data_IF_885744811844
#
_entry.id   IF_885744811844
#
_cell.length_a   1.000
_cell.length_b   1.000
_cell.length_c   1.000
_cell.angle_alpha   90.00
_cell.angle_beta   90.00
_cell.angle_gamma   90.00
#
_symmetry.space_group_name_H-M   'P 1'
#
loop_
_entity.id
_entity.type
_entity.pdbx_description
1 polymer ?
#
# COMPACT_ATOMS: atom_id res chain seq x y z
N UNK A 1 -24.39 49.77 22.08
CA UNK A 1 -25.90 49.58 22.56
C UNK A 1 -26.67 48.21 22.28
N UNK A 2 -26.98 47.53 23.01
CA UNK A 2 -27.32 45.72 22.57
C UNK A 2 -28.59 46.42 22.85
N UNK A 3 -29.77 45.80 21.95
CA UNK A 3 -31.21 45.31 22.26
C UNK A 3 -31.09 44.09 21.82
N UNK A 4 -31.45 43.19 22.89
CA UNK A 4 -32.26 42.22 22.80
C UNK A 4 -33.62 41.96 22.81
N UNK A 5 -34.27 41.11 21.67
CA UNK A 5 -35.26 40.90 21.48
C UNK A 5 -35.39 39.39 21.70
N UNK A 6 -36.60 39.04 23.07
CA UNK A 6 -36.61 37.78 23.22
C UNK A 6 -38.39 37.29 22.34
N UNK A 7 -38.37 36.37 21.79
CA UNK A 7 -39.71 35.69 21.13
C UNK A 7 -39.82 34.17 21.54
N UNK A 8 -40.58 33.92 22.14
CA UNK A 8 -40.80 32.48 22.74
C UNK A 8 -41.80 32.17 21.75
N UNK A 9 -40.95 30.51 21.67
CA UNK A 9 -41.70 29.56 20.42
C UNK A 9 -42.11 28.33 20.98
N UNK A 10 -43.96 28.56 21.15
CA UNK A 10 -44.57 27.53 21.53
C UNK A 10 -44.65 26.34 20.37
N UNK A 11 -43.73 25.15 21.01
CA UNK A 11 -44.12 23.41 20.23
C UNK A 11 -45.33 22.52 20.92
N UNK A 12 -46.06 22.63 19.19
CA UNK A 12 -47.44 21.99 19.12
C UNK A 12 -46.95 20.50 18.74
N UNK A 13 -46.66 19.40 19.41
CA UNK A 13 -46.66 18.16 19.21
C UNK A 13 -47.81 17.72 18.42
N UNK A 14 -47.38 16.80 17.18
CA UNK A 14 -47.94 15.11 16.77
C UNK A 14 -47.29 14.86 15.48
N UNK A 15 -46.77 13.80 15.50
CA UNK A 15 -46.36 13.01 13.93
C UNK A 15 -46.20 11.74 14.37
N UNK A 16 -46.16 10.74 14.19
CA UNK A 16 -45.53 9.10 14.24
C UNK A 16 -44.52 8.94 13.30
N UNK A 17 -43.91 8.38 14.50
CA UNK A 17 -42.16 7.82 13.57
C UNK A 17 -43.05 6.20 13.57
N UNK A 18 -43.12 5.56 12.13
CA UNK A 18 -43.31 4.10 11.86
C UNK A 18 -41.18 3.50 12.35
N UNK A 19 -42.08 2.57 12.72
CA UNK A 19 -40.47 1.77 12.94
C UNK A 19 -40.60 0.78 12.05
N UNK A 20 -39.57 0.59 11.26
CA UNK A 20 -38.74 -0.54 10.45
C UNK A 20 -36.77 -0.96 10.65
N UNK A 21 -37.01 -2.00 11.29
CA UNK A 21 -36.01 -2.18 12.29
C UNK A 21 -34.87 -2.61 10.93
N UNK A 22 -33.14 -2.66 11.13
CA UNK A 22 -32.08 -3.39 11.80
C UNK A 22 -31.09 -2.60 12.82
N UNK A 23 -30.57 -3.32 13.23
CA UNK A 23 -30.09 -3.25 14.60
C UNK A 23 -28.63 -1.84 14.35
N UNK A 24 -28.52 -0.63 15.00
CA UNK A 24 -27.37 0.20 15.70
C UNK A 24 -28.05 0.61 17.01
N UNK A 25 -27.44 0.66 18.33
CA UNK A 25 -27.63 0.84 19.34
C UNK A 25 -27.75 2.35 19.23
N UNK A 26 -28.81 3.20 19.99
CA UNK A 26 -28.86 4.53 20.19
C UNK A 26 -29.29 4.41 21.45
N UNK A 27 -28.65 5.28 22.55
CA UNK A 27 -28.70 5.52 23.49
C UNK A 27 -28.96 7.12 23.41
N UNK A 28 -29.94 7.61 23.94
CA UNK A 28 -30.98 8.57 23.69
C UNK A 28 -30.27 9.52 24.63
N UNK A 29 -29.17 10.41 23.97
CA UNK A 29 -28.62 11.81 24.67
C UNK A 29 -28.89 12.47 23.99
N UNK A 30 -30.26 13.72 24.67
CA UNK A 30 -30.58 14.65 23.60
C UNK A 30 -29.33 15.62 23.67
N UNK A 31 -28.44 16.01 22.60
CA UNK A 31 -28.17 16.97 22.33
C UNK A 31 -28.73 18.65 21.49
N UNK A 32 -28.78 19.31 22.16
CA UNK A 32 -28.84 20.62 21.06
C UNK A 32 -27.58 20.50 20.70
N UNK A 33 -27.53 20.92 19.23
CA UNK A 33 -26.46 20.98 18.33
C UNK A 33 -26.60 20.87 17.07
N UNK A 34 -26.71 22.30 16.33
CA UNK A 34 -26.96 22.10 14.85
C UNK A 34 -26.16 21.40 14.14
N UNK A 35 -26.33 20.19 13.85
CA UNK A 35 -27.07 18.64 12.76
C UNK A 35 -26.05 19.39 11.54
N UNK A 36 -24.79 19.70 11.69
CA UNK A 36 -24.03 19.87 10.40
C UNK A 36 -24.11 18.64 9.89
N UNK A 37 -24.68 18.44 8.62
CA UNK A 37 -24.73 17.41 7.63
C UNK A 37 -23.61 17.50 7.37
N UNK A 38 -22.86 16.71 7.41
CA UNK A 38 -21.36 16.36 6.83
C UNK A 38 -22.24 15.55 5.35
N UNK A 39 -22.08 16.30 4.70
CA UNK A 39 -22.44 15.93 3.01
C UNK A 39 -21.03 15.10 2.84
N UNK A 40 -21.77 13.50 3.41
CA UNK A 40 -21.36 12.29 2.41
C UNK A 40 -20.73 12.47 1.50
N UNK A 41 -19.44 13.30 0.92
CA UNK A 41 -18.90 12.64 -0.26
C UNK A 41 -18.69 11.39 -0.48
N UNK A 42 -19.75 10.97 -0.93
CA UNK A 42 -19.83 9.15 -1.40
C UNK A 42 -18.91 9.33 -2.73
N UNK A 43 -17.86 9.44 -2.04
CA UNK A 43 -16.59 8.70 -3.02
C UNK A 43 -16.94 7.22 -3.51
N UNK A 44 -17.17 7.37 -4.40
CA UNK A 44 -18.13 6.09 -4.87
C UNK A 44 -16.70 5.02 -5.27
N UNK A 45 -15.80 4.76 -4.52
CA UNK A 45 -14.99 3.57 -4.90
C UNK A 45 -15.55 2.41 -5.99
N UNK A 46 -14.68 3.02 -7.30
CA UNK A 46 -15.17 2.34 -8.02
C UNK A 46 -15.51 0.50 -7.87
N UNK A 47 -15.71 -0.30 -8.98
CA UNK A 47 -15.70 -1.42 -8.69
C UNK A 47 -13.63 -1.73 -9.25
N UNK A 48 -12.87 -3.23 -8.76
CA UNK A 48 -11.77 -2.77 -9.20
C UNK A 48 -12.15 -4.00 -10.41
N UNK A 49 -11.30 -3.60 -11.52
CA UNK A 49 -11.46 -4.57 -12.72
C UNK A 49 -11.07 -6.07 -12.78
N UNK A 50 -10.21 -6.23 -11.99
CA UNK A 50 -9.66 -7.84 -11.53
C UNK A 50 -9.22 -7.31 -10.22
N UNK A 51 -9.27 -9.04 -9.26
CA UNK A 51 -8.67 -8.70 -7.88
C UNK A 51 -7.82 -10.44 -7.79
N UNK A 52 -6.95 -10.25 -7.54
CA UNK A 52 -5.85 -11.87 -7.88
C UNK A 52 -5.61 -11.68 -5.94
N UNK A 53 -6.56 -12.16 -5.33
CA UNK A 53 -6.06 -12.78 -3.95
C UNK A 53 -4.93 -13.34 -3.81
N UNK A 54 -4.40 -14.08 -4.29
CA UNK A 54 -3.16 -14.86 -4.40
C UNK A 54 -2.27 -15.10 -5.58
N UNK A 55 -0.93 -14.64 -5.60
CA UNK A 55 0.01 -14.27 -7.07
C UNK A 55 0.89 -16.06 -6.81
N UNK A 56 0.11 -17.21 -7.10
CA UNK A 56 1.07 -18.14 -7.25
C UNK A 56 2.18 -18.60 -8.12
N UNK A 57 3.06 -17.80 -8.36
CA UNK A 57 4.23 -17.67 -8.86
C UNK A 57 4.43 -16.31 -9.62
N UNK A 58 5.37 -16.43 -11.11
CA UNK A 58 6.20 -15.50 -12.00
C UNK A 58 7.16 -15.01 -12.18
N UNK A 59 7.59 -14.17 -12.35
CA UNK A 59 8.88 -13.14 -12.08
C UNK A 59 8.83 -11.69 -11.93
N UNK A 60 9.69 -10.91 -11.20
CA UNK A 60 9.71 -9.63 -11.73
C UNK A 60 11.07 -9.59 -11.75
N UNK A 61 11.38 -8.69 -12.81
CA UNK A 61 12.94 -8.19 -13.73
C UNK A 61 13.31 -6.83 -13.67
N UNK A 62 14.56 -6.34 -13.56
CA UNK A 62 15.09 -5.53 -13.14
C UNK A 62 16.18 -5.30 -13.86
N UNK A 63 16.06 -4.97 -15.06
CA UNK A 63 17.52 -4.53 -15.86
C UNK A 63 18.81 -3.32 -15.30
N UNK A 64 19.86 -3.79 -14.95
CA UNK A 64 20.50 -3.47 -14.54
C UNK A 64 21.68 -2.68 -15.59
N UNK A 65 21.36 -1.43 -15.12
CA UNK A 65 22.08 0.20 -16.11
C UNK A 65 23.53 -0.47 -15.99
N UNK A 66 23.97 0.14 -17.32
CA UNK A 66 25.92 -0.07 -17.52
C UNK A 66 26.33 0.59 -16.73
N UNK A 67 25.68 1.53 -16.42
CA UNK A 67 26.56 2.55 -15.62
C UNK A 67 26.27 2.17 -14.15
N UNK A 68 25.21 1.94 -13.39
CA UNK A 68 25.18 1.26 -12.43
C UNK A 68 26.24 -0.19 -12.54
N UNK A 69 26.39 -1.34 -13.05
CA UNK A 69 27.44 -1.86 -13.17
C UNK A 69 28.88 -1.41 -12.97
N UNK A 70 29.33 -0.59 -14.13
CA UNK A 70 30.90 0.26 -14.13
C UNK A 70 30.68 0.49 -12.70
N UNK A 71 30.00 1.44 -12.10
CA UNK A 71 29.90 1.99 -10.93
C UNK A 71 30.19 1.30 -9.78
N UNK A 72 29.47 0.14 -9.49
CA UNK A 72 29.85 -0.81 -8.54
C UNK A 72 31.42 -1.79 -8.79
N UNK A 73 31.94 -1.97 -9.90
CA UNK A 73 33.13 -2.31 -10.50
C UNK A 73 34.13 -1.26 -10.33
N UNK A 74 34.06 0.07 -10.52
CA UNK A 74 34.59 0.86 -9.77
C UNK A 74 35.24 1.14 -8.53
N UNK A 75 34.41 0.88 -7.49
CA UNK A 75 33.92 0.84 -6.29
C UNK A 75 34.33 -0.50 -5.59
N UNK A 76 35.09 -1.31 -6.62
CA UNK A 76 35.66 -2.62 -6.06
C UNK A 76 34.27 -3.87 -5.37
N UNK A 77 33.29 -3.10 -6.01
CA UNK A 77 32.00 -4.18 -5.21
C UNK A 77 31.69 -5.22 -6.48
N UNK A 78 31.78 -5.95 -5.88
CA UNK A 78 31.06 -7.36 -6.88
C UNK A 78 29.88 -7.57 -6.84
N UNK A 79 28.77 -7.59 -7.69
CA UNK A 79 27.39 -7.49 -7.55
C UNK A 79 26.95 -9.40 -7.67
N UNK A 80 26.21 -9.91 -6.74
CA UNK A 80 25.73 -11.67 -7.26
C UNK A 80 24.47 -10.85 -6.82
N UNK A 81 23.76 -12.50 -6.85
CA UNK A 81 22.50 -12.77 -6.51
C UNK A 81 22.27 -13.79 -5.36
N UNK A 82 21.80 -13.74 -4.44
CA UNK A 82 21.41 -14.53 -3.36
C UNK A 82 19.66 -15.20 -3.03
N UNK A 83 19.50 -16.59 -2.87
CA UNK A 83 18.40 -17.20 -2.92
C UNK A 83 18.35 -17.79 -4.57
N UNK A 84 16.99 -17.89 -4.19
CA UNK A 84 16.19 -17.76 -5.64
C UNK A 84 16.01 -16.40 -6.72
N UNK A 85 16.96 -15.65 -6.27
CA UNK A 85 17.05 -14.77 -7.77
C UNK A 85 17.73 -15.22 -8.69
N UNK A 86 17.83 -14.67 -9.97
CA UNK A 86 18.73 -15.03 -11.01
C UNK A 86 18.98 -14.09 -12.07
N UNK A 87 20.22 -13.81 -12.05
CA UNK A 87 21.14 -12.81 -13.00
C UNK A 87 21.43 -13.26 -14.27
N UNK A 88 21.00 -12.49 -15.36
CA UNK A 88 20.57 -13.33 -16.61
C UNK A 88 20.62 -12.41 -17.27
N UNK A 89 21.30 -12.16 -18.46
CA UNK A 89 21.29 -11.39 -19.60
C UNK A 89 21.19 -9.91 -19.14
N UNK A 90 22.17 -9.30 -18.46
CA UNK A 90 22.38 -8.12 -17.16
C UNK A 90 20.90 -7.45 -16.44
N UNK A 91 19.94 -8.55 -16.16
CA UNK A 91 18.55 -8.27 -15.31
C UNK A 91 19.02 -9.16 -14.52
N UNK A 92 18.27 -8.74 -13.33
CA UNK A 92 17.92 -9.42 -11.99
C UNK A 92 16.67 -10.06 -12.35
N UNK A 93 16.12 -11.36 -11.92
CA UNK A 93 14.85 -11.88 -12.01
C UNK A 93 14.73 -12.48 -10.70
N UNK A 94 13.42 -11.78 -9.80
CA UNK A 94 12.81 -12.14 -8.57
C UNK A 94 11.50 -12.91 -8.33
N UNK A 95 11.53 -14.08 -8.36
CA UNK A 95 10.49 -14.77 -8.82
C UNK A 95 9.56 -14.28 -7.34
N UNK A 96 8.63 -14.51 -7.59
CA UNK A 96 7.05 -13.82 -6.89
C UNK A 96 6.84 -15.31 -6.12
N UNK A 97 6.84 -14.94 -4.69
CA UNK A 97 6.18 -16.56 -4.04
C UNK A 97 4.91 -15.87 -3.65
N UNK A 98 4.84 -14.85 -3.09
CA UNK A 98 3.05 -14.44 -2.26
C UNK A 98 3.10 -13.02 -3.00
N UNK A 99 1.56 -12.84 -2.31
CA UNK A 99 1.39 -11.70 -2.66
C UNK A 99 -0.49 -11.25 -3.17
N UNK A 100 -1.00 -10.29 -3.12
CA UNK A 100 -2.42 -9.66 -3.50
C UNK A 100 -2.28 -8.18 -4.92
N UNK A 101 -3.03 -8.74 -5.66
CA UNK A 101 -2.89 -7.32 -6.41
C UNK A 101 -4.50 -7.05 -6.82
N UNK A 102 -4.63 -5.77 -6.85
CA UNK A 102 -6.13 -5.31 -7.53
C UNK A 102 -5.73 -4.56 -8.74
N UNK A 103 -6.54 -4.44 -9.80
CA UNK A 103 -6.76 -3.29 -10.78
C UNK A 103 -7.34 -2.86 -10.67
N UNK A 104 -7.30 -1.64 -11.07
CA UNK A 104 -8.13 -0.39 -11.09
C UNK A 104 -8.58 0.33 -12.77
N UNK A 105 -9.59 0.38 -13.35
CA UNK A 105 -9.44 0.76 -14.33
C UNK A 105 -8.72 2.21 -14.72
N UNK A 106 -8.30 2.06 -15.96
CA UNK A 106 -7.27 3.18 -16.22
C UNK A 106 -8.34 4.84 -16.24
N UNK A 107 -9.54 4.20 -16.92
CA UNK A 107 -10.69 5.18 -17.73
C UNK A 107 -11.24 5.95 -16.20
N UNK A 108 -11.27 5.19 -15.52
CA UNK A 108 -11.55 5.90 -13.68
C UNK A 108 -11.22 6.98 -13.87
N UNK A 109 -11.78 7.46 -12.45
CA UNK A 109 -10.62 8.69 -11.35
C UNK A 109 -9.72 7.94 -10.33
N UNK A 110 -10.05 6.96 -10.33
CA UNK A 110 -9.42 5.49 -9.12
C UNK A 110 -8.13 5.88 -9.07
N UNK A 111 -7.13 6.15 -8.54
CA UNK A 111 -5.79 5.74 -8.56
C UNK A 111 -4.85 5.31 -7.47
N UNK A 112 -4.10 4.82 -6.89
CA UNK A 112 -3.31 4.26 -7.99
C UNK A 112 -3.47 2.76 -8.66
N UNK A 113 -3.62 2.67 -10.52
CA UNK A 113 -4.38 1.57 -11.10
C UNK A 113 -3.86 0.00 -10.59
N UNK A 114 -2.57 -0.12 -10.06
CA UNK A 114 -2.63 -2.00 -9.82
C UNK A 114 -2.39 -1.35 -8.11
N UNK A 115 -2.88 -1.79 -7.19
CA UNK A 115 -2.74 -1.37 -5.93
C UNK A 115 -2.31 -2.87 -5.10
N UNK A 116 -1.67 -3.49 -4.00
CA UNK A 116 -1.31 -4.67 -3.59
C UNK A 116 0.19 -4.54 -3.10
N UNK A 117 0.60 -5.95 -3.03
CA UNK A 117 2.01 -6.30 -2.32
C UNK A 117 2.20 -7.54 -3.08
N UNK A 118 3.93 -7.54 -3.28
CA UNK A 118 4.03 -8.99 -4.05
C UNK A 118 5.23 -9.24 -3.34
N UNK A 119 5.63 -10.13 -2.73
CA UNK A 119 6.45 -11.23 -2.11
C UNK A 119 7.82 -11.68 -2.87
N UNK A 120 8.92 -11.30 -2.61
CA UNK A 120 10.13 -12.31 -3.28
C UNK A 120 10.88 -12.56 -2.12
N UNK A 121 10.26 -13.78 -1.43
CA UNK A 121 10.85 -14.38 -0.36
C UNK A 121 12.16 -15.16 -0.78
N UNK A 122 12.92 -15.55 0.12
CA UNK A 122 14.56 -16.37 -0.08
C UNK A 122 15.06 -16.06 -1.72
N UNK A 123 14.86 -14.47 -2.12
CA UNK A 123 15.49 -13.67 -3.43
C UNK A 123 15.88 -12.94 -2.47
N UNK A 124 17.10 -12.27 -3.60
CA UNK A 124 18.17 -11.54 -2.73
C UNK A 124 19.26 -10.42 -4.06
N UNK A 125 19.47 -9.53 -3.45
CA UNK A 125 21.03 -9.42 -4.13
C UNK A 125 22.18 -9.00 -3.13
N UNK A 126 23.33 -9.05 -3.28
CA UNK A 126 24.50 -9.24 -2.64
C UNK A 126 26.11 -8.30 -3.29
N UNK A 127 26.35 -7.32 -2.43
CA UNK A 127 27.60 -6.45 -2.87
C UNK A 127 28.23 -7.37 -2.27
N UNK A 128 29.76 -7.46 -2.59
CA UNK A 128 30.58 -7.55 -1.68
C UNK A 128 32.26 -7.02 -1.92
N UNK A 129 32.61 -6.19 -1.24
CA UNK A 129 34.09 -6.07 -1.47
C UNK A 129 34.63 -6.31 -0.05
N UNK A 130 35.99 -6.90 -0.49
CA UNK A 130 36.99 -7.70 0.60
C UNK A 130 36.13 -8.70 0.97
N UNK A 131 35.88 -8.42 2.60
CA UNK A 131 35.46 -9.45 3.38
C UNK A 131 34.30 -8.99 4.32
N UNK A 132 33.90 -8.22 3.09
CA UNK A 132 32.10 -7.89 3.61
C UNK A 132 31.62 -7.97 2.76
N UNK A 133 30.02 -8.35 2.85
CA UNK A 133 29.08 -8.94 2.11
C UNK A 133 28.12 -8.09 2.69
N UNK A 134 27.26 -7.61 1.99
CA UNK A 134 25.86 -6.94 1.52
C UNK A 134 24.55 -7.70 1.28
N UNK A 135 24.13 -8.15 1.62
CA UNK A 135 22.95 -9.01 1.71
C UNK A 135 21.55 -8.22 1.61
N UNK A 136 20.63 -7.90 0.61
CA UNK A 136 19.68 -7.19 0.65
C UNK A 136 18.56 -8.40 -0.08
N UNK A 137 17.68 -8.84 1.00
CA UNK A 137 16.92 -9.45 0.53
C UNK A 137 15.21 -9.84 0.97
N UNK A 138 14.29 -10.62 0.82
CA UNK A 138 12.88 -10.78 1.15
C UNK A 138 12.48 -9.75 1.16
N UNK A 139 12.43 -8.92 -0.47
CA UNK A 139 11.78 -7.76 -1.32
C UNK A 139 10.27 -7.71 -1.48
N UNK A 140 10.03 -6.87 -0.96
CA UNK A 140 8.19 -6.83 -1.06
C UNK A 140 8.03 -5.78 -1.87
N UNK A 141 7.30 -5.43 -2.75
CA UNK A 141 6.84 -4.37 -3.87
C UNK A 141 5.23 -3.98 -3.74
N UNK A 142 5.23 -2.55 -3.23
CA UNK A 142 3.99 -1.97 -3.31
C UNK A 142 3.82 -1.17 -4.65
N UNK A 143 3.03 -1.61 -5.79
CA UNK A 143 3.09 -0.96 -6.77
C UNK A 143 2.39 0.37 -6.59
N UNK A 144 1.33 -0.10 -5.82
CA UNK A 144 0.57 1.28 -5.45
C UNK A 144 1.31 2.34 -4.87
N UNK A 145 2.17 2.42 -4.22
CA UNK A 145 2.96 3.44 -3.74
C UNK A 145 4.54 3.83 -4.72
N UNK A 146 4.80 2.61 -5.08
CA UNK A 146 5.96 2.78 -5.74
C UNK A 146 7.17 2.56 -4.89
N UNK A 147 7.13 1.67 -3.61
CA UNK A 147 7.98 1.65 -2.93
C UNK A 147 8.01 0.04 -2.97
N UNK A 148 9.60 -0.37 -2.73
CA UNK A 148 10.59 -1.63 -2.71
C UNK A 148 10.79 -1.44 -0.78
N UNK A 149 10.95 -2.52 -0.62
CA UNK A 149 10.73 -2.95 0.99
C UNK A 149 12.08 -4.31 0.96
N UNK A 150 12.79 -4.46 1.92
CA UNK A 150 13.65 -5.51 1.97
C UNK A 150 14.41 -6.01 3.71
N UNK A 151 14.71 -6.61 3.60
CA UNK A 151 15.89 -6.74 4.97
C UNK A 151 17.26 -6.18 4.30
N UNK A 152 18.03 -6.03 5.30
CA UNK A 152 19.68 -5.69 4.88
C UNK A 152 20.67 -6.27 5.67
N UNK A 153 21.02 -7.27 5.42
CA UNK A 153 22.35 -7.89 6.01
C UNK A 153 23.68 -7.61 5.71
N UNK A 154 24.07 -7.71 6.71
CA UNK A 154 26.17 -7.23 7.24
C UNK A 154 26.54 -8.54 7.37
N UNK A 155 27.12 -9.14 6.56
CA UNK A 155 27.76 -10.69 6.97
C UNK A 155 27.04 -11.45 7.70
N UNK A 156 25.55 -11.35 6.97
CA UNK A 156 24.59 -12.56 7.49
C UNK A 156 24.08 -11.90 8.69
N UNK A 157 24.58 -10.83 8.97
CA UNK A 157 23.54 -10.38 10.52
C UNK A 157 22.19 -8.96 9.98
N UNK A 158 21.23 -9.26 10.23
CA UNK A 158 20.52 -7.93 10.22
C UNK A 158 20.71 -6.84 10.42
N UNK A 159 21.08 -5.61 9.42
CA UNK A 159 21.67 -4.55 9.76
C UNK A 159 20.64 -3.65 9.63
N UNK A 160 19.34 -3.71 8.49
CA UNK A 160 17.91 -2.79 8.61
C UNK A 160 16.38 -3.96 8.41
N UNK A 161 15.67 -3.36 8.68
CA UNK A 161 14.11 -4.10 7.72
C UNK A 161 13.16 -2.96 7.93
#
# INVERSE_FOLDING_TARGET
MRKSLKTSITLATTGALVLGGAAFGVSAAQADGTVHTVSSSSSKIPGPVASVPEVKGGNTAVALDKGFTDALTSLGLTPGVSGNAKLENGSVSFPITAGSVTYWSPDGNYRPYVQGLLNHDDSGLTLKAGDTTVTLENFVVNPGSSKLYGDVLVNGQVAAS
#
